data_IF_414229818209
#
_entry.id   IF_414229818209
#
_cell.length_a   1.000
_cell.length_b   1.000
_cell.length_c   1.000
_cell.angle_alpha   90.00
_cell.angle_beta   90.00
_cell.angle_gamma   90.00
#
_symmetry.space_group_name_H-M   'P 1'
#
loop_
_entity.id
_entity.type
_entity.pdbx_description
1 polymer ?
#
# COMPACT_ATOMS: atom_id res chain seq x y z
N UNK A 1 -8.66 -0.57 -9.69
CA UNK A 1 -9.66 -1.45 -9.54
C UNK A 1 -9.29 -1.78 -10.65
N UNK A 2 -9.24 -1.59 -11.78
CA UNK A 2 -8.92 -2.39 -13.14
C UNK A 2 -7.52 -2.83 -13.19
N UNK A 3 -6.37 -2.21 -12.69
CA UNK A 3 -5.37 -2.61 -12.73
C UNK A 3 -4.94 -4.13 -11.87
N UNK A 4 -6.06 -3.77 -11.10
CA UNK A 4 -6.15 -5.33 -10.14
C UNK A 4 -6.43 -6.25 -10.78
N UNK A 5 -7.53 -5.91 -11.24
CA UNK A 5 -8.39 -7.35 -11.87
C UNK A 5 -7.33 -8.38 -13.11
N UNK A 6 -6.45 -7.05 -13.95
CA UNK A 6 -5.15 -7.53 -14.54
C UNK A 6 -4.31 -8.12 -14.06
N UNK A 7 -4.00 -7.61 -12.68
CA UNK A 7 -2.95 -8.37 -12.24
C UNK A 7 -3.19 -9.78 -11.49
N UNK A 8 -4.85 -9.65 -11.25
CA UNK A 8 -5.39 -11.16 -10.78
C UNK A 8 -5.69 -12.17 -11.92
N UNK A 9 -5.59 -11.38 -12.71
CA UNK A 9 -6.27 -12.47 -13.83
C UNK A 9 -4.73 -13.16 -14.83
N UNK A 10 -3.51 -12.09 -14.65
CA UNK A 10 -1.97 -12.55 -15.63
C UNK A 10 -1.89 -13.78 -14.35
N UNK A 11 -1.86 -13.10 -13.03
CA UNK A 11 -0.95 -14.25 -12.09
C UNK A 11 -1.45 -14.80 -11.51
N UNK A 12 -3.19 -15.17 -11.57
CA UNK A 12 -3.69 -16.35 -11.10
C UNK A 12 -3.36 -16.15 -9.74
N UNK A 13 -3.28 -15.23 -9.30
CA UNK A 13 -3.19 -14.47 -7.91
C UNK A 13 -4.27 -13.10 -7.02
N UNK A 14 -4.61 -13.40 -5.43
CA UNK A 14 -5.10 -12.29 -5.61
C UNK A 14 -4.29 -11.02 -5.24
N UNK A 15 -4.62 -9.88 -5.64
CA UNK A 15 -3.86 -8.94 -5.56
C UNK A 15 -3.22 -8.54 -3.59
N UNK A 16 -3.53 -9.13 -2.83
CA UNK A 16 -2.38 -9.05 -1.72
C UNK A 16 -1.60 -10.27 -1.73
N UNK A 17 -1.56 -11.70 -2.41
CA UNK A 17 -0.88 -12.15 -2.37
C UNK A 17 0.23 -11.93 -3.40
N UNK A 18 0.14 -11.39 -4.35
CA UNK A 18 0.59 -10.80 -5.53
C UNK A 18 1.75 -9.93 -4.67
N UNK A 19 1.02 -8.28 -3.98
CA UNK A 19 2.00 -7.73 -3.61
C UNK A 19 3.44 -8.23 -2.41
N UNK A 20 2.48 -9.27 -1.41
CA UNK A 20 3.21 -9.65 -0.61
C UNK A 20 4.40 -10.58 -0.82
N UNK A 21 4.26 -11.60 -2.00
CA UNK A 21 5.00 -11.92 -2.61
C UNK A 21 6.17 -11.63 -3.46
N UNK A 22 5.97 -10.27 -4.29
CA UNK A 22 6.55 -9.60 -5.10
C UNK A 22 7.04 -8.30 -4.91
N UNK A 23 6.53 -7.80 -3.60
CA UNK A 23 7.66 -6.42 -2.48
C UNK A 23 6.83 -6.48 -1.46
N UNK A 24 6.22 -6.88 -0.53
CA UNK A 24 6.43 -6.57 0.80
C UNK A 24 6.99 -7.41 1.66
N UNK A 25 7.55 -8.54 1.32
CA UNK A 25 8.24 -10.04 1.63
C UNK A 25 9.46 -9.97 0.84
N UNK A 26 9.81 -9.51 -0.18
CA UNK A 26 11.28 -9.14 -1.03
C UNK A 26 11.50 -8.21 0.01
N UNK A 27 11.11 -6.85 -0.26
CA UNK A 27 11.68 -6.02 0.70
C UNK A 27 11.63 -6.34 2.57
N UNK A 28 11.36 -6.97 3.14
CA UNK A 28 11.22 -7.08 4.36
C UNK A 28 10.05 -6.27 5.13
N UNK A 29 9.78 -5.27 4.29
CA UNK A 29 7.83 -5.05 5.20
C UNK A 29 7.60 -5.51 5.82
N UNK A 30 7.91 -5.76 7.39
CA UNK A 30 6.89 -6.81 8.24
C UNK A 30 5.74 -6.48 8.67
N UNK A 31 5.21 -4.91 8.62
CA UNK A 31 4.26 -4.44 8.85
C UNK A 31 3.09 -3.66 8.06
N UNK A 32 3.85 -4.10 6.69
CA UNK A 32 3.04 -3.80 5.53
C UNK A 32 2.04 -4.58 4.96
N UNK A 33 0.58 -4.49 4.88
CA UNK A 33 -0.22 -5.53 4.44
C UNK A 33 -1.30 -5.15 3.75
N UNK A 34 -2.07 -5.42 2.95
CA UNK A 34 -4.00 -4.89 3.25
C UNK A 34 -4.92 -6.03 4.71
N UNK A 35 -5.00 -5.23 5.03
CA UNK A 35 -6.35 -5.98 5.91
C UNK A 35 -7.60 -6.09 5.74
N UNK A 36 -7.94 -6.79 5.11
CA UNK A 36 -9.26 -6.91 4.56
C UNK A 36 -10.59 -7.26 5.98
N UNK A 37 -11.47 -6.69 5.69
CA UNK A 37 -12.37 -6.91 6.75
C UNK A 37 -13.42 -7.81 6.12
N UNK A 38 -14.19 -8.82 6.69
CA UNK A 38 -14.85 -9.32 6.94
C UNK A 38 -16.12 -9.33 7.64
N UNK A 39 -17.18 -9.83 7.77
CA UNK A 39 -18.90 -9.71 8.19
C UNK A 39 -18.69 -11.12 9.15
N UNK A 40 -18.54 -11.28 10.45
CA UNK A 40 -18.61 -12.26 11.41
C UNK A 40 -19.66 -12.78 11.47
N UNK A 41 -20.64 -13.46 11.77
CA UNK A 41 -21.86 -14.28 12.00
C UNK A 41 -22.98 -13.58 12.67
N UNK A 42 -22.47 -12.53 13.18
CA UNK A 42 -23.75 -11.44 13.80
C UNK A 42 -23.61 -10.41 12.83
N UNK A 43 -22.40 -10.01 12.11
CA UNK A 43 -22.95 -8.91 10.97
C UNK A 43 -21.88 -8.22 11.49
N UNK A 44 -20.95 -8.27 12.50
CA UNK A 44 -20.34 -6.80 12.35
C UNK A 44 -18.93 -7.44 11.44
N UNK A 45 -18.18 -5.75 11.28
CA UNK A 45 -16.99 -5.92 10.39
C UNK A 45 -15.84 -6.60 11.40
N UNK A 46 -15.07 -7.39 11.12
CA UNK A 46 -14.00 -7.99 11.63
C UNK A 46 -13.00 -7.55 10.59
N UNK A 47 -11.53 -7.70 10.80
CA UNK A 47 -10.35 -7.12 10.46
C UNK A 47 -10.11 -8.63 10.40
N UNK A 48 -9.84 -9.43 9.58
CA UNK A 48 -8.59 -10.47 9.30
C UNK A 48 -6.77 -9.89 9.34
N UNK A 49 -6.59 -10.07 10.00
CA UNK A 49 -5.16 -10.10 10.15
C UNK A 49 -4.62 -12.17 9.83
N UNK A 50 -4.37 -12.02 9.31
CA UNK A 50 -3.89 -13.26 8.66
C UNK A 50 -2.21 -13.47 9.42
N UNK A 51 -1.88 -13.73 10.48
CA UNK A 51 -0.91 -14.19 11.43
C UNK A 51 -0.16 -15.49 10.71
N UNK A 52 0.09 -14.97 9.30
CA UNK A 52 0.89 -15.98 8.43
C UNK A 52 1.94 -16.00 9.04
N UNK A 53 1.94 -17.82 9.89
CA UNK A 53 3.46 -18.59 10.12
C UNK A 53 3.88 -18.38 8.46
N UNK A 54 4.96 -17.56 8.85
CA UNK A 54 6.33 -17.96 7.63
C UNK A 54 6.90 -19.56 8.01
N UNK A 55 5.93 -20.63 7.35
CA UNK A 55 6.67 -21.65 6.89
C UNK A 55 7.01 -21.43 5.87
N UNK A 56 8.49 -21.85 5.50
CA UNK A 56 9.18 -21.99 4.17
C UNK A 56 8.30 -23.46 3.94
N UNK A 57 7.97 -23.49 2.53
CA UNK A 57 8.15 -25.08 2.11
C UNK A 57 6.16 -25.69 1.91
N UNK A 58 5.91 -25.82 1.22
CA UNK A 58 5.11 -26.56 0.35
C UNK A 58 3.59 -26.59 0.76
N UNK A 59 3.02 -26.81 -0.29
CA UNK A 59 1.60 -26.72 -0.85
C UNK A 59 0.98 -28.14 0.57
N UNK A 60 -0.40 -27.32 1.00
CA UNK A 60 -1.77 -28.42 0.66
C UNK A 60 -2.70 -27.35 0.80
N UNK A 61 -3.82 -27.81 0.28
CA UNK A 61 -5.18 -27.48 0.59
C UNK A 61 -5.83 -27.80 1.80
N UNK A 62 -6.34 -27.17 2.13
CA UNK A 62 -7.66 -27.32 3.41
C UNK A 62 -8.20 -25.89 3.59
N UNK A 63 -9.17 -26.00 3.51
CA UNK A 63 -10.34 -25.27 3.96
C UNK A 63 -10.88 -25.92 5.63
N UNK A 64 -10.11 -25.08 6.56
CA UNK A 64 -10.67 -25.72 7.36
C UNK A 64 -10.75 -24.60 8.70
N UNK A 65 -11.79 -23.83 8.90
CA UNK A 65 -12.25 -23.14 10.02
C UNK A 65 -11.00 -22.79 11.03
N UNK A 66 -10.14 -21.62 10.85
CA UNK A 66 -9.69 -21.21 11.69
C UNK A 66 -10.58 -20.08 12.64
N UNK A 67 -11.13 -20.26 13.61
CA UNK A 67 -11.73 -18.70 14.42
C UNK A 67 -11.03 -17.89 14.66
N UNK A 68 -10.40 -17.15 13.74
CA UNK A 68 -8.89 -16.16 14.37
C UNK A 68 -9.89 -15.27 15.65
N UNK A 69 -9.94 -15.47 16.92
CA UNK A 69 -10.11 -14.29 17.43
C UNK A 69 -9.25 -12.98 17.25
N UNK A 70 -9.63 -11.61 16.70
CA UNK A 70 -8.51 -10.67 17.38
C UNK A 70 -8.20 -10.29 18.55
N UNK A 71 -7.40 -10.31 18.91
CA UNK A 71 -7.11 -10.28 20.45
C UNK A 71 -7.48 -8.43 20.18
N UNK A 72 -7.96 -7.43 21.21
CA UNK A 72 -7.71 -6.27 20.67
C UNK A 72 -6.74 -5.54 21.29
N UNK A 73 -5.34 -6.12 21.64
CA UNK A 73 -4.00 -5.84 21.53
C UNK A 73 -3.49 -5.65 20.55
N UNK A 74 -3.68 -6.22 19.06
CA UNK A 74 -3.42 -5.84 17.94
C UNK A 74 -3.93 -4.49 17.46
N UNK A 75 -5.18 -4.60 17.71
CA UNK A 75 -6.16 -3.21 17.58
C UNK A 75 -5.07 -1.65 17.79
N UNK A 76 -4.46 -1.89 18.99
CA UNK A 76 -3.81 -0.46 19.31
C UNK A 76 -2.28 -0.32 18.70
N UNK A 77 -2.39 -0.96 18.16
CA UNK A 77 -0.95 -0.63 16.97
C UNK A 77 -1.58 -0.02 15.48
N UNK A 78 -2.99 0.14 15.54
CA UNK A 78 -3.26 0.32 14.09
C UNK A 78 -3.81 2.03 14.20
N UNK A 79 -3.55 3.09 13.87
CA UNK A 79 -4.46 4.32 13.84
C UNK A 79 -5.34 4.36 13.56
N UNK A 80 -6.52 5.33 14.62
CA UNK A 80 -7.57 5.14 13.77
C UNK A 80 -7.78 5.94 12.59
N UNK A 81 -9.27 5.93 11.97
CA UNK A 81 -9.55 6.81 10.71
C UNK A 81 -10.53 8.27 11.07
N UNK A 82 -11.49 7.43 10.36
CA UNK A 82 -12.54 8.24 10.56
C UNK A 82 -14.24 8.22 11.38
N UNK A 83 -14.62 8.77 12.27
CA UNK A 83 -15.40 8.57 13.26
C UNK A 83 -16.79 8.50 11.95
N UNK A 84 -18.09 7.51 12.41
CA UNK A 84 -18.92 7.34 11.65
C UNK A 84 -20.09 7.85 11.94
N UNK A 85 -21.61 7.73 11.43
CA UNK A 85 -22.44 8.47 11.96
C UNK A 85 -23.16 8.17 13.02
N UNK A 86 -22.75 6.10 13.19
CA UNK A 86 -23.05 5.91 14.63
C UNK A 86 -22.42 6.09 15.73
N UNK A 87 -21.48 6.89 15.24
CA UNK A 87 -20.09 6.93 16.80
C UNK A 87 -19.22 5.98 16.74
N UNK A 88 -19.06 4.87 15.64
CA UNK A 88 -18.11 4.39 15.63
C UNK A 88 -16.83 4.62 15.17
N UNK A 89 -15.49 4.65 15.66
CA UNK A 89 -14.08 4.77 14.42
C UNK A 89 -13.88 3.49 14.25
N UNK A 90 -13.35 4.38 12.66
CA UNK A 90 -12.89 2.91 11.28
C UNK A 90 -11.59 2.92 12.48
N UNK A 91 -11.22 1.87 12.44
CA UNK A 91 -9.40 1.01 13.28
C UNK A 91 -9.29 0.16 12.68
N UNK A 92 -8.10 -0.02 11.48
CA UNK A 92 -8.01 -1.55 11.14
C UNK A 92 -9.19 -2.20 10.26
N UNK A 93 -9.67 -0.90 9.62
CA UNK A 93 -10.72 -0.85 8.01
C UNK A 93 -10.13 0.27 7.63
N UNK A 94 -10.17 -0.58 6.04
CA UNK A 94 -9.89 0.87 4.90
C UNK A 94 -11.08 1.65 5.38
N UNK A 95 -10.51 3.04 5.06
CA UNK A 95 -11.12 4.14 5.05
C UNK A 95 -11.97 4.56 3.91
N UNK A 96 -11.39 4.59 2.53
CA UNK A 96 -11.91 4.94 1.16
C UNK A 96 -13.52 3.67 1.27
N UNK A 97 -14.64 4.34 1.73
CA UNK A 97 -15.82 3.48 1.47
C UNK A 97 -15.91 2.67 -0.19
N UNK A 98 -15.58 2.81 -1.20
CA UNK A 98 -15.43 1.99 -2.21
C UNK A 98 -14.65 0.39 -1.92
N UNK A 99 -13.56 1.20 -1.36
CA UNK A 99 -12.40 -0.07 -1.16
C UNK A 99 -13.07 -0.93 -0.06
N UNK A 100 -13.83 -0.50 0.78
CA UNK A 100 -13.90 -1.43 2.01
C UNK A 100 -15.25 -1.99 1.85
N UNK A 101 -16.07 -1.05 1.16
CA UNK A 101 -17.76 -1.90 1.19
C UNK A 101 -17.82 -3.04 -0.47
N UNK A 102 -16.84 -2.33 -1.31
CA UNK A 102 -17.17 -3.26 -2.65
C UNK A 102 -16.15 -3.97 -2.95
N UNK A 103 -14.74 -3.81 -3.05
CA UNK A 103 -13.63 -4.82 -3.09
C UNK A 103 -13.26 -5.74 -1.39
N UNK A 104 -13.99 -5.32 0.13
CA UNK A 104 -13.57 -6.41 0.97
C UNK A 104 -12.57 -5.93 1.75
N UNK A 105 -12.01 -4.37 1.72
CA UNK A 105 -10.75 -4.07 1.84
C UNK A 105 -9.55 -3.93 0.75
N UNK A 106 -9.25 -5.47 0.11
CA UNK A 106 -8.35 -5.50 -1.08
C UNK A 106 -8.52 -4.94 -1.85
N UNK A 107 -7.92 -3.63 -2.38
CA UNK A 107 -8.44 -2.91 -3.88
C UNK A 107 -7.40 -1.88 -4.03
N UNK A 108 -7.25 -1.94 -5.58
CA UNK A 108 -6.23 -1.10 -6.57
C UNK A 108 -5.99 0.19 -6.21
N UNK A 109 -7.03 0.90 -5.56
CA UNK A 109 -6.91 2.22 -5.52
C UNK A 109 -6.70 2.18 -3.96
N UNK A 110 -7.15 1.72 -3.12
CA UNK A 110 -6.89 1.87 -1.46
C UNK A 110 -6.73 0.94 -0.32
N UNK A 111 -6.38 0.54 0.74
CA UNK A 111 -6.04 -0.65 1.59
C UNK A 111 -4.96 -0.85 2.13
N UNK A 112 -3.40 -0.89 1.57
CA UNK A 112 -2.60 -1.00 2.24
C UNK A 112 -2.33 -0.10 3.95
N UNK A 113 -2.36 -0.99 4.22
CA UNK A 113 -2.06 -0.33 5.96
C UNK A 113 -0.33 -0.45 5.87
N UNK A 114 0.47 0.45 6.14
CA UNK A 114 1.79 0.55 6.59
C UNK A 114 2.34 1.31 7.83
N UNK A 115 3.78 1.39 8.36
CA UNK A 115 4.41 2.36 9.20
C UNK A 115 5.41 2.56 8.36
N UNK A 116 6.06 3.91 9.07
CA UNK A 116 6.79 4.95 8.53
C UNK A 116 8.30 4.16 8.30
N UNK A 117 8.78 2.93 9.07
CA UNK A 117 10.06 2.32 8.54
C UNK A 117 9.66 1.42 7.58
N UNK A 118 8.12 1.06 7.39
CA UNK A 118 8.63 -0.13 5.86
C UNK A 118 8.24 1.08 4.52
N UNK A 119 7.73 2.33 5.05
CA UNK A 119 7.81 3.11 3.98
C UNK A 119 9.11 3.61 3.40
N UNK A 120 9.72 3.72 4.44
CA UNK A 120 10.88 4.01 4.58
C UNK A 120 12.00 3.30 3.34
N UNK A 121 11.92 1.83 3.69
CA UNK A 121 12.41 0.71 3.17
C UNK A 121 12.23 0.61 1.58
N UNK A 122 10.40 0.76 1.10
CA UNK A 122 10.34 1.03 -0.48
C UNK A 122 10.67 2.18 -0.87
N UNK A 123 10.73 3.48 -0.20
CA UNK A 123 11.42 4.61 -0.69
C UNK A 123 13.00 4.06 -1.10
N UNK A 124 13.19 4.34 -0.06
CA UNK A 124 15.25 3.76 -0.43
C UNK A 124 15.43 2.52 -1.97
N UNK A 125 14.70 1.71 -1.71
CA UNK A 125 14.37 0.73 -2.57
C UNK A 125 14.60 1.63 -4.18
N UNK A 126 13.66 2.56 -4.04
CA UNK A 126 13.37 2.80 -5.27
C UNK A 126 14.42 4.10 -5.87
N UNK A 127 14.18 4.86 -4.65
CA UNK A 127 16.11 5.82 -4.78
C UNK A 127 17.51 5.05 -5.27
N UNK A 128 17.25 3.68 -4.78
CA UNK A 128 18.70 2.79 -5.44
C UNK A 128 18.14 1.96 -6.55
N UNK A 129 17.42 2.62 -7.67
CA UNK A 129 16.97 1.76 -9.02
C UNK A 129 16.11 0.41 -8.51
N UNK A 130 15.23 0.92 -7.68
CA UNK A 130 14.35 -0.89 -7.46
C UNK A 130 15.05 -2.11 -6.72
N UNK A 131 15.62 -1.54 -6.21
CA UNK A 131 16.81 -2.98 -5.00
C UNK A 131 16.78 -2.33 -3.69
N UNK A 132 16.91 -3.43 -2.47
CA UNK A 132 17.05 -3.27 -1.20
C UNK A 132 17.58 -4.02 -0.98
N UNK A 133 18.79 -4.30 0.11
CA UNK A 133 19.53 -5.28 0.84
C UNK A 133 19.99 -6.22 -0.63
N UNK A 134 19.96 -6.06 -1.68
CA UNK A 134 20.30 -6.80 -3.03
C UNK A 134 19.24 -8.03 -3.40
N UNK A 135 17.89 -7.14 -2.92
CA UNK A 135 16.82 -7.48 -2.91
C UNK A 135 16.39 -6.75 -4.07
N UNK A 136 15.61 -7.25 -5.32
CA UNK A 136 15.06 -6.57 -6.73
C UNK A 136 13.77 -6.59 -6.33
N UNK A 137 13.08 -5.21 -6.85
CA UNK A 137 11.53 -5.41 -6.62
C UNK A 137 11.39 -4.95 -8.63
N UNK A 138 12.66 -3.89 -8.94
CA UNK A 138 12.25 -3.02 -10.19
C UNK A 138 13.62 -3.56 -10.80
N UNK A 139 13.73 -3.00 -12.34
CA UNK A 139 14.78 -2.54 -12.90
C UNK A 139 14.84 -1.33 -12.51
N UNK A 140 16.82 -1.33 -12.80
CA UNK A 140 16.52 0.52 -13.19
C UNK A 140 15.97 1.34 -14.26
N UNK A 141 15.54 0.35 -15.11
CA UNK A 141 14.62 1.10 -16.15
C UNK A 141 13.69 1.56 -16.09
N UNK A 142 12.95 0.16 -14.92
CA UNK A 142 11.58 0.43 -14.76
C UNK A 142 11.12 1.54 -13.53
N UNK A 143 11.92 1.57 -12.93
CA UNK A 143 11.98 2.73 -11.59
C UNK A 143 12.15 4.26 -12.60
N UNK A 144 12.98 4.23 -13.50
CA UNK A 144 13.06 5.26 -14.25
C UNK A 144 11.57 5.73 -15.00
N UNK A 145 10.91 4.60 -15.74
CA UNK A 145 9.59 4.62 -16.58
C UNK A 145 8.24 5.20 -15.74
N UNK A 146 8.31 4.26 -14.02
CA UNK A 146 7.44 5.02 -13.06
C UNK A 146 7.42 6.03 -13.29
N UNK A 147 8.64 6.64 -12.76
CA UNK A 147 8.54 8.12 -12.47
C UNK A 147 8.69 9.18 -13.74
N UNK A 148 8.63 8.48 -15.03
CA UNK A 148 8.69 9.45 -15.91
C UNK A 148 7.45 9.76 -16.25
N UNK A 149 6.88 11.29 -16.78
CA UNK A 149 5.57 11.58 -16.97
C UNK A 149 5.50 11.29 -18.53
N UNK A 150 4.34 10.26 -19.16
CA UNK A 150 4.34 10.35 -20.43
C UNK A 150 3.68 11.32 -21.27
N UNK A 151 4.43 11.18 -22.53
CA UNK A 151 4.50 12.47 -23.09
C UNK A 151 2.57 12.41 -23.27
N UNK A 152 1.88 11.52 -23.89
CA UNK A 152 0.48 11.54 -23.92
C UNK A 152 -0.34 11.66 -22.61
N UNK A 153 0.29 12.01 -21.37
CA UNK A 153 -0.25 12.16 -20.36
C UNK A 153 0.29 13.66 -19.49
N UNK A 154 1.27 14.49 -20.33
CA UNK A 154 2.09 15.32 -20.12
C UNK A 154 1.24 16.48 -18.94
N UNK A 155 0.70 17.10 -19.80
CA UNK A 155 -0.55 18.01 -18.82
C UNK A 155 -1.24 17.40 -17.83
N UNK A 156 -1.13 16.07 -17.70
CA UNK A 156 -1.78 15.66 -16.13
C UNK A 156 -0.56 15.39 -15.06
N UNK A 157 0.41 16.18 -15.42
CA UNK A 157 1.69 15.62 -14.91
C UNK A 157 2.01 14.28 -13.64
N UNK A 158 0.81 13.15 -14.30
CA UNK A 158 0.92 12.28 -13.58
C UNK A 158 2.03 10.91 -14.52
N UNK A 159 2.52 10.42 -13.74
CA UNK A 159 3.86 8.84 -13.96
C UNK A 159 2.76 7.84 -13.95
N UNK A 160 3.26 6.64 -13.99
CA UNK A 160 3.10 5.71 -13.38
C UNK A 160 2.55 5.04 -11.86
N UNK A 161 1.52 5.82 -11.68
CA UNK A 161 1.03 5.64 -10.31
C UNK A 161 1.62 6.61 -9.24
N UNK A 162 2.52 7.62 -9.75
CA UNK A 162 2.99 9.01 -8.81
C UNK A 162 1.97 10.56 -9.71
N UNK A 163 2.18 11.09 -8.78
CA UNK A 163 2.43 12.67 -9.25
C UNK A 163 3.99 12.97 -8.97
N UNK A 164 4.10 13.77 -10.25
CA UNK A 164 5.42 14.90 -10.49
C UNK A 164 5.10 16.15 -10.39
N UNK A 165 5.06 17.18 -10.91
CA UNK A 165 5.24 18.28 -10.65
C UNK A 165 3.65 18.87 -11.46
N UNK A 166 2.42 18.57 -10.87
CA UNK A 166 1.43 18.72 -10.94
C UNK A 166 0.73 19.93 -9.83
N UNK A 167 -0.61 20.12 -10.25
CA UNK A 167 -1.93 21.11 -9.03
C UNK A 167 -1.81 20.01 -7.76
N UNK A 168 -1.85 18.84 -8.36
CA UNK A 168 -2.02 17.68 -7.07
C UNK A 168 -1.19 17.26 -6.16
N UNK A 169 0.18 17.98 -7.07
CA UNK A 169 2.04 17.45 -6.01
C UNK A 169 1.69 18.89 -5.58
N UNK A 170 1.00 19.84 -4.98
CA UNK A 170 1.08 21.19 -4.37
C UNK A 170 1.85 20.98 -2.81
N UNK A 171 2.14 19.73 -2.29
CA UNK A 171 2.98 19.66 -0.86
C UNK A 171 4.30 19.25 -1.56
N UNK A 172 4.65 19.04 -2.53
CA UNK A 172 5.99 18.96 -2.96
C UNK A 172 7.25 20.48 -2.29
N UNK A 173 6.49 21.62 -2.43
CA UNK A 173 7.28 22.67 -2.05
C UNK A 173 8.32 23.41 -2.76
N UNK A 174 9.05 23.73 -2.61
CA UNK A 174 10.00 24.78 -3.45
C UNK A 174 11.23 24.20 -3.24
N UNK A 175 11.89 23.16 -2.36
CA UNK A 175 13.10 22.92 -1.69
C UNK A 175 14.00 21.75 -2.62
N UNK A 176 12.68 21.11 -3.11
CA UNK A 176 13.24 19.59 -3.76
C UNK A 176 13.22 19.42 -5.44
N UNK A 177 13.98 18.58 -5.33
CA UNK A 177 14.63 18.64 -6.95
C UNK A 177 13.77 18.15 -8.02
N UNK A 178 14.06 18.52 -9.28
CA UNK A 178 12.93 18.67 -10.92
C UNK A 178 12.62 17.06 -10.98
N UNK A 179 13.17 16.14 -10.61
CA UNK A 179 12.54 14.72 -10.65
C UNK A 179 11.84 14.03 -9.28
N UNK A 180 11.53 15.41 -8.36
CA UNK A 180 10.79 14.63 -7.32
C UNK A 180 9.54 14.10 -8.08
N UNK A 181 9.08 13.07 -7.04
CA UNK A 181 7.80 12.71 -7.11
C UNK A 181 7.11 11.85 -6.18
N UNK A 182 5.96 11.86 -6.16
CA UNK A 182 5.14 11.61 -4.48
C UNK A 182 3.92 11.09 -4.51
N UNK A 183 3.33 10.58 -3.52
CA UNK A 183 1.75 10.44 -3.75
C UNK A 183 0.84 10.99 -2.18
N UNK A 184 -0.12 11.49 -2.36
CA UNK A 184 -1.16 11.68 -0.95
C UNK A 184 -2.01 10.80 -0.93
N UNK A 185 -2.41 10.28 0.52
CA UNK A 185 -3.05 9.35 0.65
C UNK A 185 -4.83 10.51 0.89
N UNK A 186 -5.86 9.29 0.80
CA UNK A 186 -7.42 9.88 1.14
C UNK A 186 -7.31 10.33 2.81
N UNK A 187 -6.30 10.02 3.84
CA UNK A 187 -6.62 10.38 5.21
C UNK A 187 -5.83 11.45 5.22
N UNK A 188 -4.75 11.95 4.63
CA UNK A 188 -3.68 12.74 4.58
C UNK A 188 -2.62 12.71 4.61
N UNK A 189 -2.24 11.38 4.62
CA UNK A 189 -0.85 10.73 4.18
C UNK A 189 -0.07 11.32 3.33
N UNK A 190 0.74 10.96 3.05
CA UNK A 190 1.98 11.57 2.07
C UNK A 190 3.52 10.72 2.18
N UNK A 191 3.67 10.80 0.62
CA UNK A 191 4.70 10.01 0.30
C UNK A 191 5.58 11.30 -0.57
N UNK A 192 6.99 11.50 -0.33
CA UNK A 192 8.00 12.39 -1.19
C UNK A 192 9.03 11.74 -1.68
N UNK A 193 9.58 11.47 -2.51
CA UNK A 193 10.56 11.03 -2.98
C UNK A 193 11.63 11.97 -4.09
N UNK A 194 12.63 12.54 -3.79
CA UNK A 194 13.44 13.71 -4.22
C UNK A 194 14.98 12.55 -4.58
N UNK A 195 14.97 12.00 -5.78
CA UNK A 195 15.94 11.26 -6.40
C UNK A 195 17.42 12.24 -6.84
N UNK A 196 16.71 13.19 -6.79
CA UNK A 196 18.14 14.17 -7.21
C UNK A 196 19.25 14.87 -5.77
N UNK A 197 18.60 14.65 -4.60
CA UNK A 197 19.15 14.48 -3.29
C UNK A 197 18.90 13.72 -2.12
N UNK A 198 18.78 12.68 -2.97
CA UNK A 198 18.35 11.35 -2.05
C UNK A 198 17.62 11.22 -0.56
N UNK A 199 16.78 12.15 -0.82
CA UNK A 199 15.88 12.24 0.15
C UNK A 199 14.38 12.17 0.10
N UNK A 200 13.55 11.09 0.89
CA UNK A 200 12.26 10.68 0.87
C UNK A 200 11.78 11.41 2.44
N UNK A 201 10.52 12.24 2.01
CA UNK A 201 9.54 12.39 3.26
C UNK A 201 8.39 11.40 2.94
N UNK A 202 8.02 11.28 4.26
CA UNK A 202 6.88 10.23 4.67
C UNK A 202 6.26 11.12 5.74
N UNK A 203 4.77 11.09 5.51
CA UNK A 203 3.95 11.92 6.76
C UNK A 203 2.35 10.47 6.62
N UNK A 204 2.49 10.08 7.69
CA UNK A 204 1.54 9.27 8.00
C UNK A 204 0.90 10.04 9.06
N UNK A 205 -0.40 10.67 8.85
CA UNK A 205 -1.99 11.20 10.03
C UNK A 205 -2.56 10.38 9.22
N UNK A 206 -3.62 10.84 10.15
CA UNK A 206 -5.18 10.49 10.28
C UNK A 206 -6.26 11.07 10.95
#
# INVERSE_FOLDING_TARGET
ITLQHIIETISGQSLRDFARENLFDVLGMEHTDYLPCQRDKDGNWITIVDKGTRKQGHKENNVANSQFSIRNSQLNNIAPTEKQPNGQVLCGQVHDPLARVMNGGISGNAGVFSCADDIAILCAALQNGGEWNGRRILSPLGVKAMRTVPRTTASLGRTLGWDNFTAYASNNGDLFGPNTYGHTGYTGTSIIIDPDNYTSVILLIN
#
